data_IF_812365565296
#
_entry.id   IF_812365565296
#
_cell.length_a   1.000
_cell.length_b   1.000
_cell.length_c   1.000
_cell.angle_alpha   90.00
_cell.angle_beta   90.00
_cell.angle_gamma   90.00
#
_symmetry.space_group_name_H-M   'P 1'
#
loop_
_entity.id
_entity.type
_entity.pdbx_description
1 polymer ?
#
# COMPACT_ATOMS: atom_id res chain seq x y z
N UNK A 1 -5.38 -3.55 -18.70
CA UNK A 1 -5.43 -3.02 -17.33
C UNK A 1 -6.50 -4.12 -16.61
N UNK A 2 -8.03 -3.44 -17.25
CA UNK A 2 -9.11 -4.43 -17.10
C UNK A 2 -9.32 -5.91 -17.66
N UNK A 3 -8.74 -6.72 -18.28
CA UNK A 3 -8.40 -7.76 -18.72
C UNK A 3 -7.54 -8.72 -17.45
N UNK A 4 -6.86 -8.16 -16.69
CA UNK A 4 -6.12 -9.14 -15.78
C UNK A 4 -6.60 -9.39 -14.61
N UNK A 5 -7.65 -8.42 -14.61
CA UNK A 5 -8.56 -8.38 -13.27
C UNK A 5 -9.39 -9.35 -13.39
N UNK A 6 -10.25 -9.41 -14.16
CA UNK A 6 -11.39 -10.54 -14.78
C UNK A 6 -10.66 -11.78 -14.69
N UNK A 7 -9.86 -12.07 -15.10
CA UNK A 7 -9.07 -13.41 -15.15
C UNK A 7 -8.76 -13.95 -13.64
N UNK A 8 -8.20 -13.17 -12.42
CA UNK A 8 -7.81 -13.15 -11.16
C UNK A 8 -9.00 -13.75 -10.42
N UNK A 9 -10.01 -13.24 -10.29
CA UNK A 9 -11.55 -13.67 -9.96
C UNK A 9 -12.21 -14.95 -10.81
N UNK A 10 -12.29 -15.30 -11.94
CA UNK A 10 -12.23 -16.72 -12.11
C UNK A 10 -11.74 -17.79 -11.80
N UNK A 11 -10.04 -17.15 -11.75
CA UNK A 11 -9.30 -18.30 -11.12
C UNK A 11 -9.40 -18.57 -9.87
N UNK A 12 -10.00 -17.65 -8.67
CA UNK A 12 -9.72 -18.22 -7.33
C UNK A 12 -10.68 -19.35 -6.77
N UNK A 13 -11.79 -19.88 -8.12
CA UNK A 13 -12.31 -21.05 -7.84
C UNK A 13 -12.45 -22.16 -8.48
N UNK A 14 -11.04 -21.95 -9.25
CA UNK A 14 -10.37 -22.92 -9.87
C UNK A 14 -9.65 -23.60 -8.85
N UNK A 15 -9.26 -25.71 -9.23
CA UNK A 15 -8.92 -26.22 -8.14
C UNK A 15 -7.02 -25.99 -8.38
N UNK A 16 -6.48 -25.52 -9.48
CA UNK A 16 -5.02 -25.41 -9.40
C UNK A 16 -4.95 -23.78 -8.47
N UNK A 17 -6.02 -23.15 -8.33
CA UNK A 17 -5.68 -21.63 -7.52
C UNK A 17 -4.53 -21.85 -6.14
N UNK A 18 -4.50 -22.89 -5.63
CA UNK A 18 -4.18 -22.51 -4.00
C UNK A 18 -2.51 -23.18 -4.75
N UNK A 19 -2.28 -23.71 -5.27
CA UNK A 19 -0.67 -23.87 -6.12
C UNK A 19 -0.39 -22.56 -6.73
N UNK A 20 -0.99 -22.17 -7.92
CA UNK A 20 -0.57 -20.83 -8.36
C UNK A 20 -0.94 -19.48 -7.59
N UNK A 21 -1.74 -19.36 -6.80
CA UNK A 21 -1.30 -18.24 -5.50
C UNK A 21 -0.07 -18.13 -4.48
N UNK A 22 0.17 -19.77 -4.00
CA UNK A 22 1.42 -19.39 -3.59
C UNK A 22 2.81 -19.24 -4.51
N UNK A 23 2.61 -19.52 -5.70
CA UNK A 23 3.96 -19.21 -6.63
C UNK A 23 3.48 -18.08 -6.99
N UNK A 24 2.35 -17.15 -6.71
CA UNK A 24 2.44 -15.86 -7.06
C UNK A 24 2.99 -14.95 -5.93
N UNK A 25 2.49 -15.64 -4.83
CA UNK A 25 3.14 -14.64 -3.69
C UNK A 25 4.52 -15.03 -3.38
N UNK A 26 5.24 -15.96 -3.33
CA UNK A 26 6.67 -15.89 -3.81
C UNK A 26 7.21 -15.38 -4.26
N UNK A 27 6.78 -15.01 -5.83
CA UNK A 27 7.29 -14.74 -6.91
C UNK A 27 7.39 -13.01 -6.34
N UNK A 28 5.77 -12.18 -5.70
CA UNK A 28 5.91 -11.00 -5.37
C UNK A 28 6.71 -10.75 -3.89
N UNK A 29 7.09 -11.37 -3.16
CA UNK A 29 8.31 -11.18 -2.06
C UNK A 29 9.39 -11.37 -2.46
N UNK A 30 9.41 -12.59 -4.10
CA UNK A 30 11.02 -11.75 -3.91
C UNK A 30 11.29 -10.91 -4.99
N UNK A 31 10.38 -10.00 -5.24
CA UNK A 31 10.39 -9.40 -6.33
C UNK A 31 10.56 -8.00 -5.20
N UNK A 32 9.93 -8.20 -4.03
CA UNK A 32 10.52 -7.36 -2.78
C UNK A 32 11.34 -7.02 -2.38
N UNK A 33 12.15 -8.26 -2.40
CA UNK A 33 13.87 -8.14 -1.60
C UNK A 33 14.57 -7.34 -2.78
N UNK A 34 14.17 -7.34 -4.13
CA UNK A 34 14.66 -5.99 -5.15
C UNK A 34 14.62 -4.77 -4.64
N UNK A 35 13.27 -4.19 -3.90
CA UNK A 35 12.85 -3.36 -3.84
C UNK A 35 13.98 -1.66 -3.70
N UNK A 36 14.98 -1.99 -3.60
CA UNK A 36 15.79 -0.75 -3.33
C UNK A 36 16.19 -0.67 -4.78
N UNK A 37 17.07 -1.55 -5.16
CA UNK A 37 17.26 -1.52 -6.39
C UNK A 37 16.42 -1.10 -7.92
N UNK A 38 15.07 -1.61 -7.74
CA UNK A 38 13.96 -0.92 -8.38
C UNK A 38 13.50 0.45 -8.01
N UNK A 39 13.59 1.01 -6.77
CA UNK A 39 13.45 1.96 -6.33
C UNK A 39 13.87 3.54 -6.77
N UNK A 40 15.79 2.76 -6.72
CA UNK A 40 16.90 3.56 -7.63
C UNK A 40 16.59 3.69 -8.81
N UNK A 41 16.77 2.43 -9.15
CA UNK A 41 17.63 1.87 -11.03
C UNK A 41 16.14 2.52 -11.97
N UNK A 42 15.08 1.87 -11.43
CA UNK A 42 14.02 1.59 -12.15
C UNK A 42 12.36 2.28 -11.71
N UNK A 43 12.63 3.29 -11.54
CA UNK A 43 11.27 4.08 -10.52
C UNK A 43 10.00 4.03 -10.90
N UNK A 44 9.54 3.76 -12.12
CA UNK A 44 8.46 3.27 -12.64
C UNK A 44 7.70 2.14 -12.40
N UNK A 45 9.08 0.98 -12.37
CA UNK A 45 8.56 -0.21 -12.48
C UNK A 45 8.07 -0.78 -10.81
N UNK A 46 8.85 0.14 -9.93
CA UNK A 46 8.61 0.19 -8.46
C UNK A 46 7.59 0.60 -8.10
N UNK A 47 7.09 1.60 -8.74
CA UNK A 47 5.39 2.26 -8.72
C UNK A 47 4.50 1.49 -9.03
N UNK A 48 4.73 0.24 -10.66
CA UNK A 48 3.77 -0.52 -11.13
C UNK A 48 3.93 -1.77 -9.79
N UNK A 49 5.10 -2.17 -9.09
CA UNK A 49 4.98 -3.00 -8.47
C UNK A 49 4.15 -2.85 -7.16
N UNK A 50 3.95 -1.18 -6.49
CA UNK A 50 3.88 -1.39 -5.12
C UNK A 50 1.98 -1.15 -5.82
N UNK A 51 1.16 -0.67 -6.88
CA UNK A 51 0.22 -0.95 -7.04
C UNK A 51 -0.55 -2.30 -7.18
N UNK A 52 0.48 -3.28 -7.68
CA UNK A 52 0.51 -4.28 -8.67
C UNK A 52 -0.30 -5.20 -7.10
N UNK A 53 0.75 -5.09 -5.99
CA UNK A 53 0.44 -5.74 -4.52
C UNK A 53 -0.72 -5.45 -4.07
N UNK A 54 -1.00 -4.24 -4.23
CA UNK A 54 -2.09 -3.59 -3.74
C UNK A 54 -3.66 -4.38 -4.33
N UNK A 55 -3.45 -4.24 -5.96
CA UNK A 55 -4.78 -4.72 -6.55
C UNK A 55 -4.57 -6.66 -6.22
N UNK A 56 -3.52 -7.23 -6.13
CA UNK A 56 -3.45 -8.46 -6.09
C UNK A 56 -4.34 -8.75 -4.77
N UNK A 57 -3.90 -7.90 -3.20
CA UNK A 57 -4.61 -7.86 -2.17
C UNK A 57 -6.26 -7.73 -2.30
N UNK A 58 -6.32 -6.45 -3.11
CA UNK A 58 -7.92 -6.58 -3.21
C UNK A 58 -8.88 -7.43 -3.85
N UNK A 59 -8.13 -8.15 -5.01
CA UNK A 59 -8.69 -9.22 -5.75
C UNK A 59 -8.67 -10.60 -5.25
N UNK A 60 -7.66 -11.13 -4.37
CA UNK A 60 -7.07 -12.09 -4.19
C UNK A 60 -6.86 -12.62 -3.03
N UNK A 61 -6.49 -11.19 -2.25
CA UNK A 61 -6.29 -11.73 -0.71
C UNK A 61 -7.31 -11.92 0.10
N UNK A 62 -6.79 -12.95 0.68
CA UNK A 62 -8.17 -13.34 2.33
C UNK A 62 -7.08 -13.17 3.78
N UNK A 63 -7.59 -13.27 4.93
CA UNK A 63 -7.20 -13.30 6.19
C UNK A 63 -6.07 -14.55 5.98
N UNK A 64 -5.53 -15.99 5.04
CA UNK A 64 -5.28 -16.96 5.35
C UNK A 64 -4.16 -16.80 3.99
N UNK A 65 -4.04 -15.42 3.02
CA UNK A 65 -3.06 -15.13 2.00
C UNK A 65 -1.60 -14.48 2.94
N UNK A 66 -1.39 -15.32 4.17
CA UNK A 66 -0.20 -14.87 4.98
C UNK A 66 1.39 -14.12 4.54
N UNK A 67 1.63 -14.70 3.13
CA UNK A 67 2.36 -13.95 2.74
C UNK A 67 2.17 -12.79 1.86
N UNK A 68 1.39 -13.02 0.89
CA UNK A 68 0.64 -11.41 0.24
C UNK A 68 0.47 -10.13 1.39
N UNK A 69 -0.29 -10.98 2.83
CA UNK A 69 -0.39 -9.90 3.49
C UNK A 69 0.85 -9.39 4.39
N UNK A 70 2.12 -10.32 4.20
CA UNK A 70 3.17 -10.15 4.74
C UNK A 70 3.85 -9.40 3.60
N UNK A 71 4.20 -9.08 2.46
CA UNK A 71 4.39 -8.19 1.22
C UNK A 71 3.50 -7.16 1.68
N UNK A 72 2.62 -6.39 1.71
CA UNK A 72 1.67 -5.76 1.86
C UNK A 72 2.45 -4.64 3.03
N UNK A 73 2.36 -5.26 3.95
CA UNK A 73 2.63 -4.48 5.46
C UNK A 73 4.37 -4.29 5.09
N UNK A 74 5.02 -5.50 4.89
CA UNK A 74 6.64 -5.20 4.66
C UNK A 74 6.70 -3.77 3.62
N UNK A 75 5.80 -3.84 2.89
CA UNK A 75 6.02 -2.01 1.72
C UNK A 75 5.75 -1.15 2.27
N UNK A 76 4.48 -0.98 3.13
CA UNK A 76 3.89 0.00 4.00
C UNK A 76 5.24 0.02 4.91
N UNK A 77 5.99 -0.52 5.98
CA UNK A 77 7.00 -0.43 6.21
C UNK A 77 8.37 0.31 6.42
N UNK A 78 8.59 -0.41 5.03
CA UNK A 78 9.68 0.32 4.04
C UNK A 78 9.42 1.40 3.68
N UNK A 79 8.58 1.95 3.07
CA UNK A 79 7.99 3.34 2.92
C UNK A 79 7.89 4.62 3.79
N UNK A 80 7.50 3.59 5.38
CA UNK A 80 7.51 4.44 6.06
C UNK A 80 8.31 4.65 7.56
N UNK A 81 9.55 4.14 7.16
CA UNK A 81 10.95 3.92 8.19
C UNK A 81 12.16 5.16 7.35
N UNK A 82 13.14 5.61 8.03
CA UNK A 82 14.12 5.87 7.87
C UNK A 82 14.99 4.61 7.46
N UNK A 83 15.68 4.88 6.30
CA UNK A 83 16.18 6.18 5.55
C UNK A 83 15.32 6.44 4.42
N UNK A 84 14.29 5.67 3.65
CA UNK A 84 13.45 5.94 2.48
C UNK A 84 12.60 7.01 3.20
N UNK A 85 12.13 7.25 4.51
CA UNK A 85 11.25 7.81 4.42
C UNK A 85 11.60 9.85 3.70
N UNK A 86 13.25 9.59 4.82
CA UNK A 86 14.00 11.37 3.85
C UNK A 86 13.93 11.50 2.57
N UNK A 87 13.15 10.34 1.99
CA UNK A 87 14.09 10.36 0.17
C UNK A 87 12.61 10.18 -0.58
N UNK A 88 11.43 10.04 0.66
CA UNK A 88 9.46 9.83 -0.49
C UNK A 88 9.77 10.32 -2.03
N UNK A 89 9.21 9.78 -2.67
CA UNK A 89 8.83 10.42 -3.99
C UNK A 89 7.06 10.46 -3.51
N UNK A 90 6.61 11.33 -4.33
CA UNK A 90 4.83 12.16 -4.00
C UNK A 90 4.48 10.67 -4.65
N UNK A 91 4.92 10.30 -5.93
CA UNK A 91 4.12 9.19 -6.08
C UNK A 91 4.15 7.86 -5.34
N UNK A 92 5.03 7.46 -4.45
CA UNK A 92 4.94 6.47 -3.74
C UNK A 92 4.04 6.52 -2.30
N UNK A 93 3.78 7.95 -2.18
CA UNK A 93 2.68 8.25 -0.86
C UNK A 93 1.23 8.23 -1.93
N UNK A 94 1.24 8.62 -3.28
CA UNK A 94 -0.28 8.22 -3.54
C UNK A 94 -0.30 7.35 -3.73
N UNK A 95 0.74 6.12 -3.94
CA UNK A 95 0.20 4.71 -3.89
C UNK A 95 -0.10 4.34 -2.64
N UNK A 96 0.66 4.58 -1.89
CA UNK A 96 0.14 4.31 -0.55
C UNK A 96 -1.10 4.64 0.03
N UNK A 97 -1.56 5.74 0.21
CA UNK A 97 -2.77 6.43 0.21
C UNK A 97 -3.59 5.77 -0.92
N UNK A 98 -3.66 5.47 -1.81
CA UNK A 98 -4.78 4.92 -2.78
C UNK A 98 -4.55 3.28 -2.12
N UNK A 99 -3.63 2.62 -1.81
CA UNK A 99 -4.01 1.53 -1.16
C UNK A 99 -4.54 1.09 -0.28
N UNK A 100 -4.35 2.26 0.86
CA UNK A 100 -5.33 2.17 1.91
C UNK A 100 -6.52 2.75 1.94
N UNK A 101 -6.78 3.41 1.01
CA UNK A 101 -8.51 3.58 0.24
C UNK A 101 -8.79 2.54 0.13
N UNK A 102 -8.31 1.56 -0.96
CA UNK A 102 -8.54 0.52 -1.69
C UNK A 102 -8.72 -0.95 -0.66
N UNK A 103 -7.98 -0.81 0.25
CA UNK A 103 -7.79 -2.44 0.92
C UNK A 103 -7.69 -2.23 2.16
N UNK A 104 -7.52 -1.17 2.90
CA UNK A 104 -7.46 -0.43 4.53
C UNK A 104 -8.51 -1.11 5.41
N UNK A 105 -9.73 -1.15 4.77
CA UNK A 105 -11.13 -1.63 5.24
C UNK A 105 -11.28 -2.75 5.73
N UNK A 106 -10.60 -4.22 4.47
CA UNK A 106 -10.17 -5.45 4.38
C UNK A 106 -9.32 -5.64 5.22
N UNK A 107 -7.82 -4.92 5.92
CA UNK A 107 -6.87 -5.19 6.56
C UNK A 107 -7.44 -5.01 7.81
N UNK A 108 -8.01 -4.45 8.28
CA UNK A 108 -8.50 -3.55 9.73
C UNK A 108 -9.62 -5.04 9.83
N UNK A 109 -10.05 -5.78 9.21
CA UNK A 109 -11.29 -6.56 9.39
C UNK A 109 -10.61 -7.70 9.96
N UNK A 110 -9.22 -8.03 8.64
CA UNK A 110 -8.34 -9.43 8.74
C UNK A 110 -7.43 -9.59 9.55
N UNK A 111 -6.64 -8.39 9.57
CA UNK A 111 -5.96 -8.76 10.18
C UNK A 111 -5.52 -7.16 11.41
N UNK A 112 -6.75 -6.91 12.49
CA UNK A 112 -6.59 -5.94 13.13
C UNK A 112 -5.24 -5.12 14.05
N UNK A 113 -4.31 -6.32 14.68
CA UNK A 113 -3.41 -6.13 15.48
C UNK A 113 -2.30 -5.50 14.56
N UNK A 114 -1.74 -5.74 13.11
CA UNK A 114 -1.32 -5.55 11.98
C UNK A 114 -1.26 -4.28 11.46
N UNK A 115 -2.76 -4.01 11.28
CA UNK A 115 -3.10 -2.60 10.58
C UNK A 115 -2.72 -1.44 12.13
N UNK A 116 -2.94 -1.85 13.33
CA UNK A 116 -3.03 -0.91 14.27
C UNK A 116 -1.50 -0.57 14.65
N UNK A 117 0.00 -1.47 14.31
CA UNK A 117 0.89 -1.15 14.00
C UNK A 117 1.30 -0.29 13.05
N UNK A 118 1.21 -0.17 11.98
CA UNK A 118 0.76 0.69 10.79
C UNK A 118 0.35 1.77 11.27
N UNK A 119 -0.43 2.02 11.93
CA UNK A 119 -1.56 3.01 12.47
C UNK A 119 -0.02 3.94 13.78
N UNK A 120 0.07 3.07 14.55
CA UNK A 120 1.37 3.75 15.20
C UNK A 120 2.95 3.74 13.71
N UNK A 121 2.84 2.68 13.38
CA UNK A 121 3.88 3.63 12.48
C UNK A 121 4.07 4.93 11.53
N UNK A 122 2.71 5.01 11.39
CA UNK A 122 2.03 6.46 10.53
C UNK A 122 1.98 7.46 11.45
N UNK A 123 1.65 7.18 12.84
CA UNK A 123 2.39 8.32 13.59
C UNK A 123 3.70 8.83 13.91
N UNK A 124 4.67 7.38 13.87
CA UNK A 124 5.90 8.23 13.74
C UNK A 124 6.87 8.37 12.80
N UNK A 125 6.34 7.91 11.65
CA UNK A 125 6.72 8.84 10.09
C UNK A 125 6.26 10.15 10.29
N UNK A 126 4.86 10.71 11.16
CA UNK A 126 4.21 12.04 10.46
C UNK A 126 5.43 12.95 11.46
N UNK A 127 6.19 12.39 12.77
CA UNK A 127 7.01 13.29 13.72
C UNK A 127 8.15 13.41 13.08
N UNK A 128 8.77 12.16 12.49
CA UNK A 128 10.18 12.20 11.76
C UNK A 128 10.79 12.88 10.52
N UNK A 129 9.08 13.09 9.54
CA UNK A 129 8.94 13.72 8.63
C UNK A 129 9.80 15.27 8.51
N UNK A 130 10.60 15.48 7.37
CA UNK A 130 10.82 16.98 7.63
C UNK A 130 10.02 17.76 6.53
N UNK A 131 9.61 16.94 5.26
CA UNK A 131 9.71 17.99 4.43
C UNK A 131 7.84 17.84 3.94
N UNK A 132 7.73 19.61 4.16
CA UNK A 132 6.57 19.90 4.33
C UNK A 132 4.88 19.30 3.23
N UNK A 133 5.72 18.84 2.04
CA UNK A 133 4.82 18.05 1.38
C UNK A 133 4.15 16.98 2.13
N UNK A 134 5.48 16.04 2.52
CA UNK A 134 5.28 15.07 2.89
C UNK A 134 4.55 14.78 3.93
N UNK A 135 5.01 15.39 4.75
CA UNK A 135 4.20 15.87 6.34
C UNK A 135 2.66 16.31 5.94
N UNK A 136 1.97 16.85 5.13
CA UNK A 136 0.62 16.89 4.70
C UNK A 136 0.06 15.71 3.98
N UNK A 137 1.03 14.74 3.21
CA UNK A 137 0.21 13.78 2.82
C UNK A 137 -0.02 12.43 3.67
N UNK A 138 1.05 12.50 4.85
CA UNK A 138 1.21 11.95 6.42
C UNK A 138 -0.23 11.80 6.82
N UNK A 139 -0.37 13.29 7.41
CA UNK A 139 -1.70 13.57 7.81
C UNK A 139 -2.85 12.75 7.36
N UNK A 140 -3.06 13.04 5.74
CA UNK A 140 -4.31 12.81 5.34
C UNK A 140 -4.33 10.94 5.57
N UNK A 141 -2.86 10.57 5.63
CA UNK A 141 -3.10 8.69 6.24
C UNK A 141 -3.68 8.50 7.50
N UNK A 142 -2.86 9.57 8.66
CA UNK A 142 -3.55 9.56 9.73
C UNK A 142 -4.92 10.02 9.64
N UNK A 143 -5.60 10.71 8.86
CA UNK A 143 -7.07 10.76 8.76
C UNK A 143 -8.13 9.72 8.33
N UNK A 144 -7.32 8.97 7.69
CA UNK A 144 -7.97 7.69 6.59
C UNK A 144 -7.95 6.92 7.84
N UNK A 145 -6.77 6.56 8.69
CA UNK A 145 -6.70 5.55 9.69
C UNK A 145 -8.02 6.15 10.88
N UNK A 146 -8.16 7.02 10.88
CA UNK A 146 -9.55 7.50 12.02
C UNK A 146 -10.99 7.40 11.40
N UNK A 147 -10.75 7.52 9.77
CA UNK A 147 -12.05 7.61 9.44
C UNK A 147 -12.56 6.21 8.68
N UNK A 148 -11.81 4.97 9.04
CA UNK A 148 -12.67 4.13 8.93
C UNK A 148 -11.73 3.59 7.32
N UNK A 149 -10.98 4.34 6.86
CA UNK A 149 -10.06 4.44 5.62
C UNK A 149 -11.42 4.66 4.25
N UNK A 150 -11.77 6.03 4.61
CA UNK A 150 -12.53 6.91 3.65
C UNK A 150 -12.27 8.25 3.41
N UNK A 151 -11.87 8.64 2.33
CA UNK A 151 -11.55 10.09 2.46
C UNK A 151 -12.94 10.78 3.11
N UNK A 152 -11.80 11.71 3.78
CA UNK A 152 -12.41 12.74 4.68
C UNK A 152 -13.62 13.83 3.68
N UNK A 153 -15.02 14.11 3.86
CA UNK A 153 -15.71 14.73 3.25
C UNK A 153 -14.69 15.98 2.50
N UNK A 154 -14.30 17.13 3.65
CA UNK A 154 -13.35 17.99 3.61
C UNK A 154 -12.17 18.20 2.96
N UNK A 155 -11.21 16.75 2.16
CA UNK A 155 -10.09 16.35 2.08
C UNK A 155 -9.79 16.51 0.79
N UNK A 156 -10.62 16.91 0.07
CA UNK A 156 -10.83 17.45 -1.18
C UNK A 156 -10.15 19.35 -1.21
N UNK A 157 -10.71 19.98 -0.62
CA UNK A 157 -10.28 21.34 -0.43
C UNK A 157 -8.89 21.50 -0.21
N UNK A 158 -8.60 20.43 1.29
CA UNK A 158 -7.44 20.82 1.70
C UNK A 158 -6.11 20.32 1.32
N UNK A 159 -6.50 18.54 0.40
CA UNK A 159 -5.18 18.28 0.30
C UNK A 159 -5.20 17.93 -1.21
N UNK A 160 -6.21 18.18 -2.26
CA UNK A 160 -6.14 18.43 -3.90
C UNK A 160 -6.05 19.77 -3.98
N UNK A 161 -7.06 20.63 -3.70
CA UNK A 161 -7.22 21.88 -4.24
C UNK A 161 -6.48 23.48 -3.93
N UNK A 162 -5.62 22.98 -2.54
CA UNK A 162 -4.44 24.10 -2.50
C UNK A 162 -2.75 23.84 -3.70
N UNK A 163 -3.27 23.02 -4.15
CA UNK A 163 -1.94 23.13 -5.24
C UNK A 163 -1.94 23.90 -6.61
N UNK A 164 -2.37 25.09 -6.91
CA UNK A 164 -2.83 25.72 -7.64
C UNK A 164 -2.42 27.39 -7.40
N UNK A 165 -1.82 27.95 -6.39
CA UNK A 165 -1.10 29.76 -6.53
C UNK A 165 0.00 29.38 -5.56
#
# INVERSE_FOLDING_TARGET
MFQAILACGLLVDSPCFPGLSRGLYASVAQYFDCRERLRQEHFRMWISFLNFVSDIYANIGNAQSGELVNVVFQVFDYLLRAPVLETLKIEELECLIASLLSIGWGLERDCPDRLSQLKDLIRDAFIDVHEPWARKMILLLLELGASGWKLPPDANEYYFLQGNN
#
